data_IF_060160074368
#
_entry.id   IF_060160074368
#
_cell.length_a   1.000
_cell.length_b   1.000
_cell.length_c   1.000
_cell.angle_alpha   90.00
_cell.angle_beta   90.00
_cell.angle_gamma   90.00
#
_symmetry.space_group_name_H-M   'P 1'
#
loop_
_entity.id
_entity.type
_entity.pdbx_description
1 polymer ?
#
# COMPACT_ATOMS: atom_id res chain seq x y z
N UNK A 1 -6.32 -21.61 37.27
CA UNK A 1 -6.87 -21.34 36.26
C UNK A 1 -6.41 -22.65 35.38
N UNK A 2 -6.88 -23.22 34.16
CA UNK A 2 -6.28 -24.53 33.70
C UNK A 2 -4.60 -24.32 33.52
N UNK A 3 -3.45 -25.16 33.07
CA UNK A 3 -3.43 -25.34 32.09
C UNK A 3 -3.41 -25.96 30.49
N UNK A 4 -2.29 -24.40 29.76
CA UNK A 4 -2.75 -25.18 28.65
C UNK A 4 -1.58 -24.88 27.61
N UNK A 5 -0.87 -26.02 26.91
CA UNK A 5 0.32 -26.42 26.49
C UNK A 5 1.04 -26.04 24.89
N UNK A 6 2.02 -26.94 25.21
CA UNK A 6 2.81 -27.44 24.11
C UNK A 6 2.26 -26.85 22.51
N UNK A 7 3.10 -25.72 21.54
CA UNK A 7 3.48 -25.62 20.36
C UNK A 7 4.61 -26.15 20.12
N UNK A 8 5.61 -27.12 20.34
CA UNK A 8 6.86 -26.93 19.46
C UNK A 8 6.79 -27.14 17.97
N UNK A 9 7.57 -26.39 17.61
CA UNK A 9 7.34 -26.88 16.15
C UNK A 9 8.24 -27.68 15.38
N UNK A 10 7.76 -29.09 14.87
CA UNK A 10 8.63 -29.99 14.71
C UNK A 10 9.05 -30.02 13.37
N UNK A 11 9.68 -29.01 12.98
CA UNK A 11 10.63 -28.42 11.76
C UNK A 11 11.55 -28.41 11.64
N UNK A 12 12.31 -28.08 13.00
CA UNK A 12 14.01 -27.67 12.47
C UNK A 12 15.02 -29.04 13.64
N UNK A 13 15.00 -29.94 13.05
CA UNK A 13 16.12 -31.01 13.54
C UNK A 13 17.89 -30.84 12.75
N UNK A 14 18.49 -30.28 12.93
CA UNK A 14 19.73 -29.94 12.06
C UNK A 14 20.37 -30.78 10.98
N UNK A 15 19.85 -32.53 11.69
CA UNK A 15 21.30 -33.26 11.08
C UNK A 15 19.99 -34.52 11.14
N UNK A 16 18.93 -34.69 10.43
CA UNK A 16 18.87 -35.42 9.44
C UNK A 16 18.28 -35.02 8.04
N UNK A 17 19.16 -35.52 7.13
CA UNK A 17 19.01 -34.99 5.43
C UNK A 17 19.49 -36.40 4.62
N UNK A 18 18.52 -37.78 5.04
CA UNK A 18 19.06 -38.42 3.95
C UNK A 18 18.26 -38.55 2.44
N UNK A 19 18.77 -39.16 1.58
CA UNK A 19 18.44 -38.57 -0.17
C UNK A 19 17.43 -38.48 -0.36
N UNK A 20 16.80 -37.03 -0.97
CA UNK A 20 15.30 -37.46 -1.01
C UNK A 20 15.22 -38.40 -2.28
N UNK A 21 13.85 -38.50 -2.31
CA UNK A 21 13.24 -39.24 -3.47
C UNK A 21 12.33 -37.89 -4.04
N UNK A 22 12.05 -38.10 -5.76
CA UNK A 22 11.34 -36.96 -6.15
C UNK A 22 10.17 -36.70 -5.90
N UNK A 23 9.57 -35.87 -5.76
CA UNK A 23 7.99 -35.99 -5.96
C UNK A 23 7.63 -35.42 -7.14
N UNK A 24 6.40 -36.22 -7.92
CA UNK A 24 6.01 -36.18 -8.78
C UNK A 24 4.59 -35.24 -9.15
N UNK A 25 4.72 -34.39 -9.86
CA UNK A 25 3.88 -33.58 -9.96
C UNK A 25 2.61 -33.76 -10.89
N UNK A 26 0.94 -33.63 -10.58
CA UNK A 26 0.03 -34.24 -11.42
C UNK A 26 -0.26 -33.52 -12.86
N UNK A 27 -0.50 -33.93 -13.90
CA UNK A 27 -0.79 -33.53 -14.83
C UNK A 27 -1.94 -32.94 -14.64
N UNK A 28 -2.25 -32.10 -15.80
CA UNK A 28 -3.91 -31.31 -16.34
C UNK A 28 -4.24 -32.21 -17.31
N UNK A 29 -5.88 -31.92 -17.67
CA UNK A 29 -6.19 -32.53 -18.70
C UNK A 29 -6.19 -32.60 -20.42
N UNK A 30 -5.98 -33.99 -21.09
CA UNK A 30 -6.18 -33.71 -22.37
C UNK A 30 -7.04 -32.90 -23.58
N UNK A 31 -6.51 -32.03 -24.52
CA UNK A 31 -7.39 -32.17 -25.26
C UNK A 31 -6.60 -32.47 -26.22
N UNK A 32 -7.98 -32.81 -27.54
CA UNK A 32 -7.67 -33.25 -29.21
C UNK A 32 -7.15 -32.37 -30.22
N UNK A 33 -6.30 -33.00 -30.83
CA UNK A 33 -6.60 -32.88 -32.54
C UNK A 33 -5.43 -32.09 -33.06
N UNK A 34 -4.97 -32.78 -34.33
CA UNK A 34 -3.52 -32.80 -34.81
C UNK A 34 -2.87 -32.20 -35.84
N UNK A 35 -1.70 -31.41 -35.32
CA UNK A 35 -0.63 -31.18 -36.56
C UNK A 35 0.21 -31.34 -36.52
N UNK A 36 1.34 -32.07 -37.54
CA UNK A 36 2.33 -32.65 -37.65
C UNK A 36 3.53 -31.83 -38.20
N UNK A 37 4.82 -31.06 -37.77
CA UNK A 37 5.88 -31.50 -38.58
C UNK A 37 7.14 -32.71 -38.60
N UNK A 38 7.51 -33.15 -39.18
CA UNK A 38 8.29 -33.87 -39.38
C UNK A 38 10.05 -33.72 -38.76
N UNK A 39 10.30 -34.58 -38.30
CA UNK A 39 11.84 -34.63 -38.03
C UNK A 39 12.43 -36.32 -37.98
N UNK A 40 13.31 -35.77 -39.35
CA UNK A 40 13.78 -37.66 -39.65
C UNK A 40 15.01 -37.70 -38.48
N UNK A 41 15.56 -38.61 -37.90
CA UNK A 41 16.12 -38.92 -37.23
C UNK A 41 18.04 -39.38 -37.41
N UNK A 42 19.04 -38.48 -36.85
CA UNK A 42 20.31 -39.20 -37.14
C UNK A 42 20.83 -40.00 -35.50
N UNK A 43 21.40 -40.75 -36.11
CA UNK A 43 21.85 -41.67 -35.29
C UNK A 43 23.05 -41.10 -34.56
N UNK A 44 23.23 -41.19 -32.88
CA UNK A 44 24.17 -40.89 -32.82
C UNK A 44 25.47 -42.24 -32.42
N UNK A 45 26.15 -42.14 -32.85
CA UNK A 45 27.31 -43.47 -33.18
C UNK A 45 27.67 -44.19 -31.73
N UNK A 46 28.13 -45.15 -31.77
CA UNK A 46 28.73 -46.22 -31.50
C UNK A 46 30.21 -45.38 -30.69
N UNK A 47 30.48 -46.39 -29.43
CA UNK A 47 32.01 -46.15 -28.96
C UNK A 47 32.81 -46.66 -30.25
N UNK A 48 33.87 -45.90 -29.95
CA UNK A 48 35.47 -46.36 -30.67
C UNK A 48 36.37 -45.69 -29.78
N UNK A 49 37.24 -46.17 -29.17
CA UNK A 49 38.61 -46.00 -28.91
C UNK A 49 39.53 -45.95 -30.12
N UNK A 50 40.25 -44.51 -30.21
CA UNK A 50 41.14 -44.53 -30.90
C UNK A 50 42.68 -43.67 -30.09
N UNK A 51 43.60 -44.35 -30.28
CA UNK A 51 44.78 -45.11 -30.58
C UNK A 51 44.52 -43.97 -31.78
N UNK A 52 45.98 -43.00 -31.12
CA UNK A 52 46.72 -41.70 -32.20
C UNK A 52 48.01 -42.93 -33.19
N UNK A 53 47.59 -42.62 -34.63
CA UNK A 53 49.04 -42.57 -35.22
C UNK A 53 49.48 -41.96 -35.53
N UNK A 54 50.78 -41.45 -35.81
CA UNK A 54 51.79 -40.59 -37.07
C UNK A 54 52.30 -41.59 -37.99
N UNK A 55 52.39 -40.57 -38.93
CA UNK A 55 52.37 -40.46 -40.59
C UNK A 55 54.00 -40.57 -40.83
N UNK A 56 54.37 -41.77 -41.73
CA UNK A 56 54.97 -41.74 -42.99
C UNK A 56 56.51 -40.92 -42.96
N UNK A 57 57.92 -41.64 -43.51
CA UNK A 57 58.15 -42.00 -44.34
C UNK A 57 59.53 -42.23 -44.49
N UNK A 58 60.59 -42.83 -44.48
CA UNK A 58 61.42 -43.35 -45.50
C UNK A 58 62.57 -44.37 -45.51
N UNK A 59 62.34 -45.60 -46.12
CA UNK A 59 62.96 -46.37 -47.18
C UNK A 59 64.53 -46.71 -46.47
N UNK A 60 65.35 -47.89 -45.91
CA UNK A 60 65.56 -48.73 -47.19
C UNK A 60 65.62 -50.55 -46.48
N UNK A 61 64.90 -51.64 -46.76
CA UNK A 61 65.53 -53.04 -46.35
C UNK A 61 66.57 -53.39 -47.30
N UNK A 62 66.94 -54.93 -46.93
CA UNK A 62 66.53 -55.70 -46.27
C UNK A 62 66.91 -56.79 -45.14
N UNK A 63 66.66 -57.39 -44.14
CA UNK A 63 65.72 -58.40 -44.19
C UNK A 63 66.50 -59.74 -44.48
N UNK A 64 67.21 -60.26 -43.05
CA UNK A 64 66.84 -61.77 -43.23
C UNK A 64 66.42 -62.34 -41.91
N UNK A 65 65.80 -63.35 -42.20
CA UNK A 65 64.49 -64.24 -40.84
C UNK A 65 65.48 -65.78 -41.18
N UNK A 66 65.99 -65.82 -40.32
CA UNK A 66 66.52 -68.05 -40.49
C UNK A 66 65.32 -68.38 -39.78
N UNK A 67 64.64 -69.51 -40.73
CA UNK A 67 64.02 -70.26 -40.73
C UNK A 67 64.46 -71.36 -41.59
N UNK A 68 65.45 -72.77 -41.04
CA UNK A 68 65.38 -73.51 -42.24
C UNK A 68 65.35 -75.04 -41.33
N UNK A 69 64.32 -75.78 -42.16
CA UNK A 69 64.38 -77.02 -42.22
C UNK A 69 64.53 -77.56 -43.79
N UNK A 70 65.23 -79.14 -43.26
CA UNK A 70 65.57 -80.17 -44.33
C UNK A 70 65.46 -79.72 -45.90
N UNK A 71 66.35 -80.02 -46.85
CA UNK A 71 66.61 -81.47 -47.39
C UNK A 71 67.84 -81.14 -48.22
N UNK A 72 68.30 -82.36 -48.34
CA UNK A 72 68.96 -83.04 -49.07
C UNK A 72 68.74 -83.29 -50.71
N UNK A 73 70.02 -82.50 -51.18
CA UNK A 73 70.38 -83.40 -53.09
C UNK A 73 71.70 -82.91 -53.18
N UNK A 74 72.35 -83.76 -53.44
CA UNK A 74 73.72 -83.79 -54.52
C UNK A 74 73.88 -82.49 -55.44
N UNK A 75 74.99 -81.88 -55.40
CA UNK A 75 75.82 -81.61 -56.67
C UNK A 75 77.48 -81.72 -56.19
N UNK A 76 77.70 -82.52 -57.50
CA UNK A 76 79.58 -82.64 -57.83
C UNK A 76 80.00 -81.45 -57.19
N UNK A 77 81.41 -80.93 -56.71
CA UNK A 77 81.94 -79.81 -57.11
C UNK A 77 83.21 -80.37 -57.07
N UNK A 78 84.23 -79.64 -58.22
CA UNK A 78 85.67 -80.09 -58.49
C UNK A 78 86.42 -80.35 -57.26
N UNK A 79 87.02 -81.26 -57.16
CA UNK A 79 88.18 -81.65 -55.99
C UNK A 79 89.44 -80.80 -56.85
N UNK A 80 89.74 -79.59 -55.43
CA UNK A 80 91.07 -78.69 -55.57
C UNK A 80 92.21 -79.79 -55.50
N UNK A 81 92.69 -79.85 -56.58
CA UNK A 81 94.28 -80.83 -56.52
C UNK A 81 95.59 -79.96 -56.63
N UNK A 82 95.87 -79.48 -55.56
CA UNK A 82 96.76 -78.63 -55.11
C UNK A 82 98.40 -79.36 -55.22
N UNK A 83 99.30 -79.12 -55.80
CA UNK A 83 100.75 -79.41 -56.14
C UNK A 83 101.64 -78.46 -54.80
N UNK A 84 101.85 -79.35 -54.19
CA UNK A 84 102.59 -78.56 -52.96
C UNK A 84 104.08 -78.85 -53.03
N UNK A 85 104.78 -79.69 -53.02
CA UNK A 85 105.86 -80.33 -54.05
C UNK A 85 106.29 -81.36 -55.05
N UNK A 86 107.33 -81.07 -55.56
CA UNK A 86 107.03 -82.84 -55.94
C UNK A 86 106.88 -83.86 -55.33
N UNK A 87 106.66 -84.78 -56.11
CA UNK A 87 105.95 -86.56 -55.36
C UNK A 87 104.88 -85.80 -54.49
N UNK A 88 104.67 -84.61 -53.76
CA UNK A 88 103.28 -84.72 -53.14
C UNK A 88 102.05 -84.02 -53.25
N UNK A 89 100.89 -84.78 -53.06
CA UNK A 89 99.53 -83.92 -53.67
C UNK A 89 98.44 -83.95 -52.86
N UNK A 90 98.65 -83.00 -52.57
CA UNK A 90 96.81 -82.28 -51.46
C UNK A 90 96.08 -81.82 -52.56
N UNK A 91 94.66 -82.88 -51.89
CA UNK A 91 93.38 -82.52 -52.06
C UNK A 91 92.41 -82.04 -50.87
N UNK A 92 91.75 -81.45 -51.62
CA UNK A 92 91.38 -80.58 -50.41
C UNK A 92 89.67 -80.45 -50.92
N UNK A 93 89.06 -80.48 -49.93
CA UNK A 93 87.34 -80.57 -49.98
C UNK A 93 87.09 -79.39 -48.44
N UNK A 94 85.96 -79.56 -48.62
CA UNK A 94 85.09 -78.69 -47.27
C UNK A 94 85.33 -79.42 -46.28
N UNK A 95 85.31 -80.24 -45.87
CA UNK A 95 85.64 -81.22 -44.52
C UNK A 95 86.62 -82.25 -44.24
N UNK A 96 87.82 -82.73 -45.31
CA UNK A 96 88.99 -83.08 -45.05
C UNK A 96 89.70 -82.70 -46.01
N UNK A 97 91.04 -82.43 -45.23
CA UNK A 97 92.16 -82.61 -46.23
C UNK A 97 93.16 -83.56 -46.14
N UNK A 98 93.56 -84.05 -47.15
CA UNK A 98 94.47 -85.46 -47.18
C UNK A 98 95.35 -84.83 -48.19
N UNK A 99 96.50 -85.52 -48.06
CA UNK A 99 98.31 -85.13 -48.15
C UNK A 99 98.55 -87.01 -48.97
N UNK A 100 98.74 -86.36 -50.17
CA UNK A 100 98.77 -88.13 -50.80
C UNK A 100 100.36 -88.24 -51.49
N UNK A 101 101.14 -89.25 -51.00
CA UNK A 101 102.52 -89.10 -51.19
C UNK A 101 102.08 -89.89 -52.93
N UNK A 102 102.83 -89.25 -54.20
CA UNK A 102 102.68 -89.77 -55.39
C UNK A 102 103.75 -91.33 -55.38
N UNK A 103 103.48 -91.97 -56.48
CA UNK A 103 104.18 -93.00 -56.82
C UNK A 103 105.78 -93.01 -57.44
N UNK A 104 105.75 -91.61 -57.87
CA UNK A 104 107.27 -91.20 -58.53
C UNK A 104 107.96 -91.31 -57.85
N UNK A 105 107.91 -91.30 -56.73
CA UNK A 105 108.93 -91.18 -55.05
C UNK A 105 109.21 -92.93 -54.89
N UNK A 106 108.72 -93.90 -55.56
CA UNK A 106 109.34 -95.49 -55.42
C UNK A 106 109.35 -96.05 -57.10
N UNK A 107 109.82 -95.07 -58.09
CA UNK A 107 110.37 -95.77 -59.40
C UNK A 107 112.16 -95.17 -58.82
N UNK A 108 112.71 -96.64 -58.18
CA UNK A 108 114.03 -96.61 -58.37
C UNK A 108 114.74 -97.09 -60.06
N UNK A 109 114.33 -96.44 -61.22
CA UNK A 109 115.05 -96.30 -61.93
C UNK A 109 116.57 -96.33 -61.72
N UNK A 110 116.92 -98.05 -62.00
CA UNK A 110 118.33 -98.48 -62.01
C UNK A 110 119.15 -97.85 -63.43
N UNK A 111 120.08 -96.94 -63.06
CA UNK A 111 121.25 -96.31 -63.91
C UNK A 111 122.45 -97.01 -63.68
N UNK A 112 122.94 -97.69 -64.61
CA UNK A 112 124.26 -97.94 -64.54
C UNK A 112 125.02 -97.27 -65.41
N UNK A 113 126.18 -97.28 -64.96
CA UNK A 113 127.19 -96.39 -65.93
C UNK A 113 127.40 -95.22 -65.39
N UNK A 114 128.45 -95.09 -64.79
CA UNK A 114 129.91 -95.03 -65.18
C UNK A 114 130.44 -94.19 -66.39
N UNK A 115 131.28 -93.30 -66.09
CA UNK A 115 132.09 -93.07 -66.94
C UNK A 115 133.52 -92.08 -66.43
N UNK A 116 134.85 -92.32 -66.51
CA UNK A 116 135.60 -92.48 -66.32
C UNK A 116 136.28 -90.83 -66.16
N UNK A 117 137.54 -90.29 -64.87
CA UNK A 117 138.66 -89.57 -65.73
C UNK A 117 138.95 -89.30 -63.87
N UNK A 118 140.26 -89.55 -63.46
CA UNK A 118 141.85 -90.07 -63.66
C UNK A 118 142.45 -90.43 -62.86
N UNK A 119 143.35 -91.64 -63.37
CA UNK A 119 144.63 -92.22 -62.60
C UNK A 119 145.22 -91.38 -61.79
N UNK A 120 144.75 -91.07 -60.76
CA UNK A 120 145.71 -90.46 -59.69
C UNK A 120 145.81 -91.22 -58.48
N UNK A 121 146.56 -91.96 -57.52
CA UNK A 121 146.24 -92.79 -56.86
C UNK A 121 146.26 -92.08 -55.74
N UNK A 122 145.05 -91.57 -55.30
CA UNK A 122 144.90 -91.50 -54.10
C UNK A 122 144.34 -92.34 -53.23
N UNK A 123 144.87 -92.77 -51.85
CA UNK A 123 144.88 -93.06 -50.66
C UNK A 123 143.68 -93.45 -50.39
N UNK A 124 143.20 -94.77 -49.90
CA UNK A 124 142.17 -95.13 -49.32
C UNK A 124 141.38 -93.81 -48.37
N UNK A 125 142.68 -93.47 -47.45
CA UNK A 125 142.93 -92.28 -46.46
C UNK A 125 142.34 -91.02 -46.86
N UNK A 126 143.05 -90.56 -48.03
CA UNK A 126 142.28 -89.36 -48.68
C UNK A 126 141.15 -88.52 -49.05
N UNK A 127 140.32 -90.38 -48.89
CA UNK A 127 138.73 -90.48 -49.43
C UNK A 127 138.09 -90.06 -47.96
N UNK A 128 138.54 -90.83 -47.12
CA UNK A 128 138.00 -90.96 -45.38
C UNK A 128 138.19 -89.71 -44.90
N UNK A 129 139.38 -89.12 -44.69
CA UNK A 129 139.15 -87.28 -44.61
C UNK A 129 138.42 -86.60 -45.22
N UNK A 130 138.12 -86.64 -46.63
CA UNK A 130 136.99 -85.45 -47.21
C UNK A 130 136.19 -85.64 -46.87
N UNK A 131 135.58 -87.25 -46.74
CA UNK A 131 134.16 -87.67 -46.23
C UNK A 131 134.11 -87.14 -44.85
N UNK A 132 134.87 -87.21 -43.53
CA UNK A 132 135.05 -86.63 -42.69
C UNK A 132 134.91 -85.17 -42.18
N UNK A 133 135.56 -84.84 -43.18
CA UNK A 133 135.70 -83.22 -43.64
C UNK A 133 133.93 -82.43 -43.79
N UNK A 134 133.93 -83.28 -44.80
CA UNK A 134 132.42 -83.01 -45.26
C UNK A 134 131.19 -83.51 -43.99
N UNK A 135 131.18 -84.27 -43.61
CA UNK A 135 130.45 -84.94 -42.30
C UNK A 135 130.45 -83.64 -41.27
N UNK A 136 131.92 -83.31 -41.20
CA UNK A 136 132.16 -82.25 -39.91
C UNK A 136 131.10 -80.85 -40.28
N UNK A 137 131.83 -80.57 -41.56
CA UNK A 137 131.04 -79.03 -42.30
C UNK A 137 129.51 -79.25 -42.24
N UNK A 138 129.24 -80.58 -42.73
CA UNK A 138 127.18 -80.68 -42.64
C UNK A 138 127.07 -80.44 -41.44
N UNK A 139 127.53 -80.89 -40.03
CA UNK A 139 127.11 -81.15 -39.08
C UNK A 139 127.26 -79.60 -38.37
N UNK A 140 127.90 -79.08 -38.45
CA UNK A 140 128.09 -77.52 -38.40
C UNK A 140 127.42 -76.60 -38.77
N UNK A 141 126.97 -76.80 -40.05
CA UNK A 141 125.50 -76.28 -41.15
C UNK A 141 124.43 -76.88 -40.24
N UNK A 142 124.27 -78.16 -40.06
CA UNK A 142 123.02 -78.50 -39.28
C UNK A 142 122.84 -77.61 -37.83
N UNK A 143 123.89 -77.59 -36.67
CA UNK A 143 123.90 -77.07 -35.59
C UNK A 143 123.28 -75.36 -35.83
N UNK A 144 124.11 -74.57 -36.86
CA UNK A 144 124.17 -73.68 -36.60
C UNK A 144 122.64 -73.23 -37.72
N UNK A 145 121.90 -74.28 -38.56
CA UNK A 145 120.60 -73.99 -39.19
C UNK A 145 119.71 -74.29 -38.01
N UNK A 146 120.28 -75.05 -36.89
CA UNK A 146 119.15 -75.22 -35.88
C UNK A 146 118.88 -74.00 -34.81
N UNK A 147 120.16 -73.47 -34.30
CA UNK A 147 120.91 -71.90 -33.82
C UNK A 147 119.80 -71.05 -34.18
N UNK A 148 119.64 -71.07 -35.34
CA UNK A 148 119.16 -69.88 -36.15
C UNK A 148 117.69 -70.08 -36.15
N UNK A 149 117.33 -71.18 -36.61
CA UNK A 149 115.56 -71.75 -36.16
C UNK A 149 115.26 -71.23 -35.32
N UNK A 150 115.90 -71.62 -33.83
CA UNK A 150 115.43 -71.34 -32.81
C UNK A 150 115.43 -69.96 -32.42
N UNK A 151 116.18 -69.50 -33.07
CA UNK A 151 116.21 -67.69 -32.36
C UNK A 151 114.66 -67.27 -33.73
N UNK A 152 114.86 -67.78 -34.86
CA UNK A 152 113.98 -67.03 -35.74
C UNK A 152 112.84 -67.06 -34.41
N UNK A 153 112.33 -68.72 -34.15
CA UNK A 153 111.42 -69.37 -33.54
C UNK A 153 111.18 -68.38 -32.25
N UNK A 154 111.97 -67.88 -31.49
CA UNK A 154 112.12 -67.28 -30.29
C UNK A 154 111.45 -65.69 -30.30
N UNK A 155 112.15 -65.10 -31.58
CA UNK A 155 111.69 -63.69 -32.29
C UNK A 155 110.70 -63.52 -32.80
N UNK A 156 109.71 -64.81 -33.57
CA UNK A 156 108.52 -64.72 -34.20
C UNK A 156 107.83 -64.70 -33.22
N UNK A 157 107.72 -65.77 -32.25
CA UNK A 157 106.74 -65.93 -30.72
C UNK A 157 107.00 -64.22 -29.76
N UNK A 158 107.84 -63.81 -29.78
CA UNK A 158 107.88 -62.60 -28.92
C UNK A 158 107.05 -61.62 -29.70
N UNK A 159 107.28 -61.48 -30.88
CA UNK A 159 106.45 -60.51 -31.83
C UNK A 159 105.08 -60.79 -32.28
N UNK A 160 104.54 -62.80 -31.90
CA UNK A 160 103.53 -62.68 -31.89
C UNK A 160 102.78 -62.37 -30.28
N UNK A 161 103.04 -62.63 -29.42
CA UNK A 161 102.98 -61.68 -27.73
C UNK A 161 102.85 -60.27 -28.37
N UNK A 162 103.51 -59.28 -28.49
CA UNK A 162 103.60 -58.32 -29.18
C UNK A 162 102.04 -57.61 -29.88
N UNK A 163 102.06 -57.83 -30.35
CA UNK A 163 100.70 -58.00 -31.53
C UNK A 163 99.50 -58.94 -30.32
N UNK A 164 99.47 -59.57 -29.67
CA UNK A 164 98.78 -60.04 -29.05
C UNK A 164 98.35 -58.97 -27.85
N UNK A 165 99.13 -58.26 -27.12
CA UNK A 165 99.14 -57.46 -26.06
C UNK A 165 98.74 -55.96 -27.13
N UNK A 166 98.82 -55.78 -27.77
CA UNK A 166 98.65 -54.64 -28.34
C UNK A 166 97.30 -54.25 -29.20
N UNK A 167 96.82 -55.55 -29.59
CA UNK A 167 95.80 -55.79 -30.35
C UNK A 167 94.30 -55.47 -29.02
N UNK A 168 94.65 -56.74 -27.82
CA UNK A 168 93.94 -56.72 -26.42
C UNK A 168 94.03 -54.88 -26.33
N UNK A 169 95.13 -54.42 -26.02
CA UNK A 169 95.05 -52.80 -25.70
C UNK A 169 93.77 -52.21 -26.29
N UNK A 170 94.18 -52.48 -27.40
CA UNK A 170 93.49 -51.66 -28.48
C UNK A 170 91.89 -51.82 -28.22
N UNK A 171 91.68 -52.73 -28.27
CA UNK A 171 90.20 -53.24 -27.98
C UNK A 171 89.52 -52.98 -26.55
N UNK A 172 90.62 -52.63 -25.83
CA UNK A 172 90.11 -52.24 -24.27
C UNK A 172 89.95 -50.50 -24.16
N UNK A 173 90.94 -50.20 -25.23
CA UNK A 173 90.50 -48.90 -25.53
C UNK A 173 89.45 -48.75 -26.06
N UNK A 174 89.19 -49.17 -27.06
CA UNK A 174 87.68 -48.58 -27.92
C UNK A 174 86.58 -48.86 -27.17
N UNK A 175 86.42 -50.14 -26.22
CA UNK A 175 85.46 -50.47 -25.22
C UNK A 175 85.84 -49.04 -24.13
N UNK A 176 86.83 -48.89 -23.17
CA UNK A 176 86.49 -47.51 -22.49
C UNK A 176 85.94 -46.87 -23.12
N UNK A 177 86.08 -46.07 -24.00
CA UNK A 177 86.01 -44.98 -25.16
C UNK A 177 84.36 -44.85 -25.84
N UNK A 178 83.99 -46.09 -25.62
CA UNK A 178 82.67 -46.33 -26.12
C UNK A 178 81.82 -46.42 -24.89
N UNK A 179 81.92 -46.83 -23.83
CA UNK A 179 81.49 -46.62 -22.28
C UNK A 179 81.51 -45.45 -22.00
N UNK A 180 82.97 -44.50 -22.22
CA UNK A 180 82.47 -43.00 -21.96
C UNK A 180 81.48 -42.30 -22.70
N UNK A 181 81.59 -42.43 -24.04
CA UNK A 181 80.97 -41.49 -24.85
C UNK A 181 79.57 -41.76 -24.97
N UNK A 182 78.44 -43.32 -24.69
CA UNK A 182 77.46 -43.55 -24.03
C UNK A 182 76.85 -43.03 -22.69
N UNK A 183 77.74 -43.15 -21.81
CA UNK A 183 78.38 -42.29 -20.33
C UNK A 183 77.63 -40.72 -20.66
N UNK A 184 78.30 -40.10 -21.63
CA UNK A 184 78.50 -38.72 -21.92
C UNK A 184 77.03 -38.45 -22.41
N UNK A 185 76.58 -39.25 -23.78
CA UNK A 185 74.89 -39.11 -24.20
C UNK A 185 74.19 -39.37 -22.98
N UNK A 186 74.21 -40.26 -22.20
CA UNK A 186 73.14 -40.13 -21.37
C UNK A 186 73.32 -39.48 -20.41
N UNK A 187 74.20 -38.46 -19.98
CA UNK A 187 74.40 -38.10 -18.88
C UNK A 187 73.74 -36.41 -19.64
N UNK A 188 74.06 -36.16 -20.88
CA UNK A 188 73.19 -35.10 -21.53
C UNK A 188 72.12 -34.95 -22.06
N UNK A 189 71.89 -35.98 -22.36
CA UNK A 189 70.27 -36.36 -22.97
C UNK A 189 69.44 -36.67 -21.23
N UNK A 190 69.55 -36.78 -20.22
CA UNK A 190 69.01 -36.61 -18.63
C UNK A 190 69.42 -35.41 -18.09
N UNK A 191 70.31 -34.30 -18.58
CA UNK A 191 70.26 -32.76 -18.49
C UNK A 191 68.99 -32.42 -19.36
N UNK A 192 69.11 -32.49 -20.11
CA UNK A 192 68.51 -32.14 -21.32
C UNK A 192 67.05 -32.42 -21.10
N UNK A 193 66.24 -33.38 -20.54
CA UNK A 193 64.84 -33.78 -20.44
C UNK A 193 65.21 -33.27 -19.06
N UNK A 194 65.42 -32.65 -17.60
CA UNK A 194 65.60 -32.14 -16.64
C UNK A 194 65.07 -30.78 -16.95
N UNK A 195 65.72 -30.45 -18.04
CA UNK A 195 65.89 -28.69 -18.10
C UNK A 195 64.50 -28.85 -19.24
N UNK A 196 64.24 -29.24 -19.91
CA UNK A 196 62.74 -29.39 -20.63
C UNK A 196 61.88 -29.49 -19.66
N UNK A 197 61.47 -30.23 -18.70
CA UNK A 197 60.92 -30.68 -17.95
C UNK A 197 60.59 -29.34 -16.65
N UNK A 198 61.85 -28.94 -16.34
CA UNK A 198 61.81 -27.32 -15.86
C UNK A 198 60.77 -26.35 -16.12
N UNK A 199 60.96 -26.33 -17.89
CA UNK A 199 60.86 -25.16 -18.67
C UNK A 199 59.40 -25.44 -18.39
N UNK A 200 58.63 -26.91 -19.26
CA UNK A 200 57.31 -26.75 -19.08
C UNK A 200 56.83 -27.01 -18.01
N UNK A 201 56.86 -27.05 -16.56
CA UNK A 201 56.46 -26.73 -15.49
C UNK A 201 56.48 -25.29 -14.95
N UNK A 202 57.33 -24.49 -15.47
CA UNK A 202 57.06 -23.45 -15.10
C UNK A 202 56.24 -22.73 -16.45
N UNK A 203 55.85 -23.39 -17.52
CA UNK A 203 55.16 -22.95 -18.40
C UNK A 203 53.66 -23.16 -17.85
N UNK A 204 53.32 -24.46 -17.50
CA UNK A 204 52.07 -24.68 -16.57
C UNK A 204 51.78 -23.69 -15.74
N UNK A 205 53.19 -23.58 -14.91
CA UNK A 205 52.82 -22.46 -13.46
C UNK A 205 52.46 -21.04 -13.99
N UNK A 206 52.66 -20.60 -14.96
CA UNK A 206 52.91 -19.41 -15.31
C UNK A 206 51.40 -19.27 -15.99
N UNK A 207 50.86 -20.31 -16.94
CA UNK A 207 49.37 -20.73 -17.54
C UNK A 207 48.67 -20.69 -16.03
N UNK A 208 48.70 -21.35 -14.86
CA UNK A 208 47.30 -21.55 -14.24
C UNK A 208 47.41 -20.09 -13.67
N UNK A 209 48.81 -19.53 -13.04
CA UNK A 209 48.46 -17.91 -12.72
C UNK A 209 47.65 -17.00 -13.75
N UNK A 210 47.99 -17.45 -14.77
CA UNK A 210 47.06 -16.20 -16.23
C UNK A 210 45.62 -17.00 -15.68
N UNK A 211 45.19 -17.86 -15.80
CA UNK A 211 44.02 -18.07 -15.79
C UNK A 211 43.33 -18.22 -14.28
N UNK A 212 43.88 -17.65 -13.68
CA UNK A 212 43.61 -17.66 -12.17
C UNK A 212 43.40 -16.21 -12.04
N UNK A 213 44.50 -15.43 -12.65
CA UNK A 213 43.87 -13.70 -13.07
C UNK A 213 42.22 -13.78 -13.62
N UNK A 214 42.05 -14.21 -14.71
CA UNK A 214 40.78 -14.07 -15.68
C UNK A 214 39.67 -14.73 -14.61
N UNK A 215 39.63 -16.17 -13.99
CA UNK A 215 38.72 -16.16 -12.80
C UNK A 215 38.46 -15.32 -11.99
N UNK A 216 39.47 -14.54 -11.73
CA UNK A 216 39.64 -13.18 -10.79
C UNK A 216 38.57 -12.10 -11.18
N UNK A 217 39.07 -11.84 -12.35
CA UNK A 217 38.47 -10.75 -12.93
C UNK A 217 36.83 -10.92 -13.37
N UNK A 218 36.83 -12.11 -14.08
CA UNK A 218 35.28 -12.57 -14.26
C UNK A 218 34.41 -12.32 -13.27
N UNK A 219 35.13 -13.22 -11.97
CA UNK A 219 34.52 -13.11 -10.77
C UNK A 219 34.16 -11.71 -10.01
N UNK A 220 34.36 -11.26 -10.43
CA UNK A 220 34.25 -9.19 -10.35
C UNK A 220 33.65 -8.87 -11.42
N UNK A 221 33.74 -9.10 -12.54
CA UNK A 221 32.22 -9.06 -13.24
C UNK A 221 31.03 -9.35 -13.21
N UNK A 222 30.87 -10.66 -12.42
CA UNK A 222 29.56 -11.26 -11.72
C UNK A 222 29.25 -10.23 -11.20
N UNK A 223 30.46 -10.04 -9.57
CA UNK A 223 29.51 -9.32 -8.54
C UNK A 223 28.88 -7.50 -9.16
N UNK A 224 30.39 -7.02 -10.08
CA UNK A 224 29.70 -5.74 -10.63
C UNK A 224 28.30 -5.70 -10.76
N UNK A 225 27.77 -6.85 -12.33
CA UNK A 225 26.48 -6.64 -12.46
C UNK A 225 25.66 -7.27 -11.66
N UNK A 226 26.02 -8.32 -10.82
CA UNK A 226 24.75 -8.64 -9.39
C UNK A 226 24.55 -7.48 -8.70
N UNK A 227 25.42 -6.73 -8.40
CA UNK A 227 25.12 -5.04 -7.28
C UNK A 227 24.67 -4.31 -8.56
N UNK A 228 24.80 -4.08 -9.94
CA UNK A 228 23.97 -2.80 -10.24
C UNK A 228 22.70 -3.54 -10.56
N UNK A 229 22.66 -5.06 -10.90
CA UNK A 229 20.81 -5.71 -11.35
C UNK A 229 20.37 -4.80 -9.89
N UNK A 230 20.84 -5.31 -8.48
CA UNK A 230 20.27 -5.29 -7.15
C UNK A 230 19.75 -3.53 -6.90
N UNK A 231 20.70 -2.75 -7.19
CA UNK A 231 20.93 -1.41 -7.33
C UNK A 231 19.85 -0.99 -8.32
N UNK A 232 19.53 -1.16 -9.82
CA UNK A 232 18.56 -1.13 -10.66
C UNK A 232 17.51 -1.07 -9.72
N UNK A 233 17.33 -2.98 -9.25
CA UNK A 233 15.85 -3.06 -8.88
C UNK A 233 15.58 -2.25 -7.36
N UNK A 234 16.07 -1.81 -6.42
CA UNK A 234 15.75 -1.33 -5.43
C UNK A 234 15.18 0.11 -5.47
N UNK A 235 16.30 1.11 -7.01
CA UNK A 235 15.87 2.20 -7.42
C UNK A 235 14.38 2.22 -7.92
N UNK A 236 13.99 1.07 -8.74
CA UNK A 236 12.65 1.09 -9.26
C UNK A 236 12.07 0.83 -8.05
N UNK A 237 12.23 -0.23 -7.00
CA UNK A 237 10.86 -0.17 -6.21
C UNK A 237 10.64 1.32 -5.43
N UNK A 238 11.75 1.95 -4.83
CA UNK A 238 12.04 3.15 -4.38
C UNK A 238 11.07 4.39 -4.81
N UNK A 239 11.29 4.26 -6.29
CA UNK A 239 10.66 5.26 -7.53
C UNK A 239 8.83 4.33 -7.21
N UNK A 240 8.72 3.29 -7.09
CA UNK A 240 7.35 2.70 -7.11
C UNK A 240 6.95 3.02 -5.78
N UNK A 241 7.42 2.95 -4.89
CA UNK A 241 6.85 3.53 -3.86
C UNK A 241 6.55 4.54 -3.32
N UNK A 242 7.65 5.77 -3.63
CA UNK A 242 7.22 7.47 -3.71
C UNK A 242 6.12 7.59 -4.58
N UNK A 243 6.16 7.03 -6.14
CA UNK A 243 4.37 7.39 -6.85
C UNK A 243 3.37 7.03 -5.94
N UNK A 244 3.27 5.87 -5.66
CA UNK A 244 2.38 5.29 -4.38
C UNK A 244 2.01 6.18 -3.61
N UNK A 245 2.97 6.46 -2.53
CA UNK A 245 2.67 7.98 -1.66
C UNK A 245 2.63 9.17 -2.12
N UNK A 246 2.91 9.61 -3.40
CA UNK A 246 2.12 10.68 -4.12
C UNK A 246 0.52 10.20 -4.79
N UNK A 247 0.44 9.49 -5.51
CA UNK A 247 -0.75 9.12 -5.61
C UNK A 247 -2.00 8.85 -4.54
N UNK A 248 -1.74 8.80 -2.85
CA UNK A 248 -2.00 8.15 -1.81
C UNK A 248 -2.49 9.65 -1.04
N UNK A 249 -1.15 10.77 -1.35
CA UNK A 249 -1.67 11.82 -0.64
C UNK A 249 -2.70 12.94 -1.61
N UNK A 250 -2.45 12.38 -2.90
CA UNK A 250 -3.61 13.23 -4.18
C UNK A 250 -5.11 12.74 -3.66
N UNK A 251 -5.29 11.15 -3.85
CA UNK A 251 -6.36 10.74 -4.02
C UNK A 251 -6.90 11.46 -2.15
N UNK A 252 -5.94 11.41 -1.11
CA UNK A 252 -6.59 11.93 -0.40
C UNK A 252 -7.08 13.51 0.00
N UNK A 253 -6.21 13.93 -0.54
CA UNK A 253 -6.60 15.62 -0.80
C UNK A 253 -7.81 15.91 -1.41
N UNK A 254 -7.96 15.18 -2.94
CA UNK A 254 -9.18 15.01 -3.44
C UNK A 254 -10.57 14.70 -3.17
N UNK A 255 -10.19 13.91 -2.05
CA UNK A 255 -11.50 13.13 -1.18
C UNK A 255 -11.79 14.89 -0.20
N UNK A 256 -10.46 15.02 0.62
CA UNK A 256 -10.58 16.14 1.46
C UNK A 256 -11.61 17.82 0.94
N UNK A 257 -10.69 17.94 -0.58
CA UNK A 257 -11.63 19.13 -1.62
C UNK A 257 -13.20 18.61 -1.66
N UNK A 258 -13.23 17.57 -1.95
CA UNK A 258 -14.42 17.00 -2.36
C UNK A 258 -15.66 17.08 -0.99
N UNK A 259 -14.82 16.94 0.01
CA UNK A 259 -15.61 16.81 1.35
C UNK A 259 -15.57 18.34 1.39
N UNK A 260 -14.89 19.16 1.74
CA UNK A 260 -14.86 20.33 1.65
C UNK A 260 -16.05 21.63 1.37
N UNK A 261 -16.16 20.84 -0.62
CA UNK A 261 -17.07 21.29 -1.36
C UNK A 261 -18.25 21.21 -0.93
N UNK A 262 -18.54 20.41 -0.46
CA UNK A 262 -19.83 19.70 0.11
C UNK A 262 -20.04 20.61 1.11
N UNK A 263 -19.84 20.62 1.61
CA UNK A 263 -19.90 21.62 3.11
C UNK A 263 -20.28 22.77 3.49
N UNK A 264 -19.43 23.75 2.19
CA UNK A 264 -19.39 24.61 2.54
C UNK A 264 -20.74 25.14 1.45
N UNK A 265 -20.79 24.24 0.46
CA UNK A 265 -22.58 24.36 -0.45
C UNK A 265 -23.41 24.69 0.59
N UNK A 266 -23.03 22.92 1.36
CA UNK A 266 -24.48 22.86 2.68
C UNK A 266 -24.72 24.36 3.37
N UNK A 267 -23.43 24.54 3.70
CA UNK A 267 -23.40 26.00 4.64
C UNK A 267 -23.98 27.27 3.72
N UNK A 268 -23.56 27.44 2.69
CA UNK A 268 -23.84 28.66 1.83
C UNK A 268 -25.48 28.50 1.88
N UNK A 269 -26.56 27.26 1.17
CA UNK A 269 -27.77 26.90 1.24
C UNK A 269 -28.41 27.16 2.21
N UNK A 270 -27.97 26.91 3.61
CA UNK A 270 -28.37 26.89 4.67
C UNK A 270 -28.70 28.58 4.92
N UNK A 271 -27.69 29.10 4.97
CA UNK A 271 -27.41 30.77 5.13
C UNK A 271 -28.30 31.97 4.82
N UNK A 272 -28.63 31.43 3.18
CA UNK A 272 -29.15 31.72 2.08
C UNK A 272 -30.61 31.80 2.25
N UNK A 273 -31.19 30.51 2.76
CA UNK A 273 -32.47 29.91 3.48
C UNK A 273 -33.06 30.96 4.86
N UNK A 274 -31.95 30.68 5.78
CA UNK A 274 -32.12 31.42 7.05
C UNK A 274 -32.21 32.67 6.50
N UNK A 275 -31.66 33.57 5.54
CA UNK A 275 -31.46 34.87 5.45
C UNK A 275 -33.04 35.04 4.38
N UNK A 276 -33.43 34.37 3.86
CA UNK A 276 -34.64 34.25 3.06
C UNK A 276 -35.86 34.40 3.97
N UNK A 277 -35.70 33.35 5.30
CA UNK A 277 -36.61 33.40 6.40
C UNK A 277 -36.70 34.90 7.28
N UNK A 278 -35.62 35.34 7.84
CA UNK A 278 -35.54 36.31 8.17
C UNK A 278 -35.85 37.42 7.46
N UNK A 279 -35.73 37.77 6.30
CA UNK A 279 -36.33 38.45 5.16
C UNK A 279 -38.04 38.61 5.29
N UNK A 280 -38.44 37.24 4.98
CA UNK A 280 -40.05 36.81 4.55
C UNK A 280 -40.36 37.17 6.22
N UNK A 281 -39.98 36.95 7.04
CA UNK A 281 -40.35 37.14 8.65
C UNK A 281 -40.71 38.88 8.85
N UNK A 282 -39.22 39.39 8.59
CA UNK A 282 -39.38 40.71 8.73
C UNK A 282 -40.24 41.41 7.81
N UNK A 283 -40.51 41.30 6.71
CA UNK A 283 -41.64 41.78 5.91
C UNK A 283 -42.95 41.52 6.40
N UNK A 284 -43.30 40.21 6.97
CA UNK A 284 -44.38 40.17 7.61
C UNK A 284 -44.97 40.97 8.36
N UNK A 285 -43.74 40.93 9.57
CA UNK A 285 -44.20 41.75 10.74
C UNK A 285 -44.08 43.20 10.97
N UNK A 286 -43.26 43.77 9.31
CA UNK A 286 -43.50 45.23 8.88
C UNK A 286 -45.03 45.69 8.42
N UNK A 287 -45.60 44.58 7.27
CA UNK A 287 -46.67 45.09 7.09
C UNK A 287 -47.85 44.61 8.38
N UNK A 288 -47.76 43.39 8.67
CA UNK A 288 -48.70 43.95 10.26
C UNK A 288 -48.32 44.86 10.63
N UNK A 289 -47.42 45.72 11.20
CA UNK A 289 -46.82 46.55 11.66
C UNK A 289 -47.88 48.13 11.20
N UNK A 290 -47.99 47.78 9.66
CA UNK A 290 -48.25 49.29 8.55
C UNK A 290 -49.81 48.89 8.88
N UNK A 291 -50.35 47.54 9.23
CA UNK A 291 -51.86 47.48 9.29
C UNK A 291 -52.22 48.07 10.23
N UNK A 292 -51.70 47.46 11.55
CA UNK A 292 -52.23 47.72 12.99
C UNK A 292 -52.22 49.39 13.33
N UNK A 293 -51.05 49.77 12.74
CA UNK A 293 -50.61 51.27 12.27
C UNK A 293 -51.66 51.87 12.05
N UNK A 294 -52.30 51.64 10.49
CA UNK A 294 -53.72 52.53 9.90
C UNK A 294 -54.98 51.78 10.14
N UNK A 295 -55.06 51.10 11.56
CA UNK A 295 -56.43 50.46 11.98
C UNK A 295 -56.58 51.11 13.15
N UNK A 296 -55.34 51.74 13.86
CA UNK A 296 -55.14 52.48 15.19
C UNK A 296 -55.64 54.26 14.70
N UNK A 297 -55.19 54.18 13.34
CA UNK A 297 -55.64 55.60 12.73
C UNK A 297 -57.00 55.62 12.43
N UNK A 298 -57.18 55.03 11.99
CA UNK A 298 -58.63 54.98 11.32
C UNK A 298 -59.63 54.46 12.37
N UNK A 299 -59.16 53.75 14.01
CA UNK A 299 -59.96 53.93 14.90
C UNK A 299 -60.17 55.20 15.84
N UNK A 300 -58.50 56.05 15.44
CA UNK A 300 -58.67 57.71 16.26
C UNK A 300 -59.76 58.53 15.43
N UNK A 301 -59.18 58.77 14.10
CA UNK A 301 -60.66 58.99 13.38
C UNK A 301 -62.15 59.41 13.68
N UNK A 302 -62.20 57.97 13.65
CA UNK A 302 -63.80 57.54 14.62
C UNK A 302 -63.99 57.82 15.45
N UNK A 303 -63.05 57.67 16.46
CA UNK A 303 -63.07 58.49 17.80
C UNK A 303 -63.33 59.95 17.92
N UNK A 304 -62.64 60.62 17.15
CA UNK A 304 -62.74 62.13 17.40
C UNK A 304 -63.53 62.17 16.27
N UNK A 305 -64.86 62.02 15.51
CA UNK A 305 -65.61 61.99 14.87
C UNK A 305 -66.87 62.33 15.97
N UNK A 306 -66.79 60.32 17.11
CA UNK A 306 -67.90 60.62 17.96
C UNK A 306 -67.58 61.78 19.12
N UNK A 307 -66.71 61.87 19.44
CA UNK A 307 -66.56 62.95 20.38
C UNK A 307 -66.71 64.11 20.31
N UNK A 308 -66.76 64.61 18.74
CA UNK A 308 -67.28 65.51 17.76
C UNK A 308 -69.25 65.84 18.03
N UNK A 309 -69.73 64.35 17.84
CA UNK A 309 -71.37 64.01 18.27
C UNK A 309 -71.30 64.83 19.76
N UNK A 310 -70.50 63.52 20.34
CA UNK A 310 -70.72 63.53 21.65
C UNK A 310 -70.54 65.35 22.16
N UNK A 311 -70.11 66.13 21.94
CA UNK A 311 -69.86 67.52 22.01
C UNK A 311 -70.92 68.42 21.91
N UNK A 312 -71.11 67.84 20.16
CA UNK A 312 -72.37 68.61 19.68
C UNK A 312 -74.13 68.03 20.59
N UNK A 313 -73.95 67.41 20.96
CA UNK A 313 -75.65 66.81 21.96
C UNK A 313 -75.16 66.95 23.19
N UNK A 314 -73.97 67.74 23.81
CA UNK A 314 -74.06 67.91 24.68
C UNK A 314 -74.31 69.33 25.27
N UNK A 315 -73.73 69.90 23.78
CA UNK A 315 -74.36 71.62 23.80
C UNK A 315 -75.61 72.22 23.61
N UNK A 316 -76.23 70.80 22.60
CA UNK A 316 -77.93 70.75 22.79
C UNK A 316 -78.42 70.74 23.99
N UNK A 317 -77.97 69.99 24.58
CA UNK A 317 -78.56 69.29 26.10
C UNK A 317 -78.61 70.34 27.29
N UNK A 318 -77.23 71.01 26.92
CA UNK A 318 -76.82 72.52 27.86
C UNK A 318 -77.76 73.55 27.92
N UNK A 319 -78.14 73.70 26.21
CA UNK A 319 -78.97 74.91 25.86
C UNK A 319 -80.77 74.58 25.93
N UNK A 320 -80.96 72.85 25.91
CA UNK A 320 -82.19 72.42 26.27
C UNK A 320 -82.17 72.98 28.26
N UNK A 321 -81.33 72.47 28.70
CA UNK A 321 -81.52 72.94 30.19
C UNK A 321 -81.46 74.13 30.67
N UNK A 322 -80.72 74.93 29.90
CA UNK A 322 -81.02 76.46 30.47
C UNK A 322 -82.06 77.06 29.80
N UNK A 323 -82.87 76.52 28.42
CA UNK A 323 -84.36 76.88 28.19
C UNK A 323 -85.58 76.06 29.35
N UNK A 324 -85.10 75.16 29.89
CA UNK A 324 -86.06 74.70 31.37
C UNK A 324 -86.16 75.23 32.04
N UNK A 325 -84.25 75.35 33.01
CA UNK A 325 -84.35 76.80 33.68
C UNK A 325 -85.06 78.02 33.60
N UNK A 326 -85.16 78.67 32.26
CA UNK A 326 -85.52 79.87 32.34
C UNK A 326 -86.74 79.42 32.11
N UNK A 327 -87.72 78.85 31.66
CA UNK A 327 -89.15 77.87 31.88
C UNK A 327 -89.15 78.20 33.52
N UNK A 328 -88.91 77.15 34.07
CA UNK A 328 -89.15 77.21 35.69
C UNK A 328 -88.79 78.48 36.06
N UNK A 329 -88.02 79.22 35.91
CA UNK A 329 -87.97 80.58 36.49
C UNK A 329 -89.47 81.45 36.31
N UNK A 330 -89.51 81.25 34.92
CA UNK A 330 -90.81 81.68 34.74
C UNK A 330 -92.31 81.44 35.13
N UNK A 331 -92.32 80.23 35.19
CA UNK A 331 -93.31 79.36 36.27
C UNK A 331 -93.44 80.17 37.65
N UNK A 332 -91.90 80.01 38.38
CA UNK A 332 -91.87 80.57 39.68
C UNK A 332 -92.11 82.08 39.83
N UNK A 333 -91.70 82.57 38.89
CA UNK A 333 -92.22 84.51 39.23
C UNK A 333 -93.79 84.32 38.82
N UNK A 334 -94.42 83.95 38.04
CA UNK A 334 -95.79 83.58 37.83
C UNK A 334 -96.73 83.06 38.96
N UNK A 335 -95.69 81.95 39.29
CA UNK A 335 -96.46 81.19 40.39
C UNK A 335 -96.24 82.11 42.08
N UNK A 336 -95.51 82.94 42.08
CA UNK A 336 -95.19 84.13 43.11
C UNK A 336 -96.09 85.13 43.09
N UNK A 337 -96.47 86.02 41.88
CA UNK A 337 -97.17 86.76 41.47
C UNK A 337 -98.76 86.59 41.50
N UNK A 338 -99.41 85.38 41.28
CA UNK A 338 -101.10 84.57 41.42
C UNK A 338 -100.87 84.05 42.97
N UNK A 339 -99.78 83.90 43.73
CA UNK A 339 -99.86 84.16 45.09
C UNK A 339 -99.94 85.36 45.72
N UNK A 340 -99.46 86.34 45.17
CA UNK A 340 -99.60 87.32 45.98
C UNK A 340 -101.18 88.34 45.65
N UNK A 341 -101.14 88.05 44.20
CA UNK A 341 -102.92 88.79 43.87
C UNK A 341 -104.20 87.51 44.82
N UNK A 342 -103.42 86.14 44.58
CA UNK A 342 -104.49 85.50 46.12
C UNK A 342 -104.68 86.35 47.14
N UNK A 343 -103.63 86.47 48.16
CA UNK A 343 -103.44 87.69 49.28
C UNK A 343 -104.00 88.76 48.85
N UNK A 344 -103.45 89.04 47.97
CA UNK A 344 -104.83 90.83 47.67
C UNK A 344 -106.38 90.74 47.82
N UNK A 345 -106.33 89.25 47.08
CA UNK A 345 -108.28 89.34 46.91
C UNK A 345 -108.69 88.43 48.72
N UNK A 346 -107.79 87.97 49.02
CA UNK A 346 -108.22 87.38 50.71
C UNK A 346 -108.84 88.54 51.55
N UNK A 347 -107.28 89.46 51.64
CA UNK A 347 -107.69 90.71 52.12
C UNK A 347 -108.62 91.35 51.70
N UNK A 348 -109.13 91.64 50.19
CA UNK A 348 -110.51 91.84 49.71
C UNK A 348 -111.85 92.07 50.42
N UNK A 349 -111.89 90.35 49.87
CA UNK A 349 -112.70 89.78 51.00
C UNK A 349 -113.18 89.31 52.30
N UNK A 350 -111.83 89.29 52.94
CA UNK A 350 -111.77 89.41 54.67
C UNK A 350 -112.46 90.89 54.90
N UNK A 351 -112.17 92.13 53.93
CA UNK A 351 -112.76 93.68 54.06
C UNK A 351 -113.71 93.59 53.99
N UNK A 352 -114.58 92.93 53.45
CA UNK A 352 -115.94 92.86 52.44
C UNK A 352 -116.71 92.04 53.62
N UNK A 353 -116.21 91.24 54.01
CA UNK A 353 -116.93 90.52 55.35
C UNK A 353 -116.80 91.48 56.39
N UNK A 354 -115.97 91.92 56.60
CA UNK A 354 -115.87 93.07 58.03
C UNK A 354 -117.13 94.47 57.45
N UNK A 355 -117.31 94.48 56.91
CA UNK A 355 -118.10 95.43 56.37
C UNK A 355 -119.17 94.38 56.47
N UNK A 356 -120.01 94.06 55.64
CA UNK A 356 -121.01 93.29 55.88
C UNK A 356 -121.13 93.12 57.61
N UNK A 357 -120.87 92.25 58.51
CA UNK A 357 -120.77 91.72 59.79
C UNK A 357 -121.20 93.34 60.35
N UNK A 358 -120.66 94.42 59.59
CA UNK A 358 -120.50 95.75 60.85
C UNK A 358 -122.12 96.76 60.21
N UNK A 359 -122.11 96.17 59.03
CA UNK A 359 -123.35 96.47 58.54
C UNK A 359 -124.94 95.38 59.10
N UNK A 360 -124.94 94.91 59.36
CA UNK A 360 -125.68 93.69 60.10
C UNK A 360 -125.42 94.15 61.41
N UNK A 361 -124.81 94.34 62.53
CA UNK A 361 -124.46 94.96 63.50
C UNK A 361 -125.24 96.15 63.59
N UNK A 362 -125.36 96.86 62.39
CA UNK A 362 -125.50 98.29 62.32
C UNK A 362 -127.03 98.26 62.20
N UNK A 363 -127.96 97.41 61.56
CA UNK A 363 -129.18 97.20 61.27
C UNK A 363 -129.72 96.35 62.68
N UNK A 364 -129.13 95.46 63.10
CA UNK A 364 -129.58 94.88 64.26
C UNK A 364 -129.51 95.78 65.46
N UNK A 365 -128.93 97.12 65.93
CA UNK A 365 -128.81 98.29 66.59
C UNK A 365 -130.17 98.87 65.92
N UNK A 366 -130.05 99.22 65.08
CA UNK A 366 -131.72 99.85 64.92
C UNK A 366 -132.42 99.25 64.82
N UNK A 367 -132.62 97.67 64.58
CA UNK A 367 -134.17 97.16 64.95
C UNK A 367 -134.06 97.08 66.94
N UNK A 368 -133.19 96.90 67.29
CA UNK A 368 -133.39 96.98 69.11
C UNK A 368 -133.87 98.74 69.62
N UNK A 369 -133.01 99.18 69.23
CA UNK A 369 -133.72 100.95 69.12
C UNK A 369 -135.18 100.95 68.85
N UNK A 370 -135.43 100.50 67.89
CA UNK A 370 -137.07 100.72 67.46
C UNK A 370 -137.95 99.45 68.54
N UNK A 371 -137.73 98.77 68.41
CA UNK A 371 -138.50 97.66 69.76
C UNK A 371 -138.28 98.37 70.70
N UNK A 372 -137.55 98.94 71.45
CA UNK A 372 -137.46 99.49 72.65
C UNK A 372 -138.21 100.54 72.59
N UNK A 373 -138.18 101.52 71.55
CA UNK A 373 -139.00 102.44 71.34
C UNK A 373 -140.68 102.35 71.31
N UNK A 374 -141.00 101.26 70.69
CA UNK A 374 -142.52 100.79 70.66
C UNK A 374 -143.10 100.22 72.06
N UNK A 375 -142.16 99.89 72.43
CA UNK A 375 -142.06 99.30 73.93
C UNK A 375 -142.55 100.48 74.90
N UNK A 376 -141.57 101.31 74.93
CA UNK A 376 -141.92 102.30 76.09
C UNK A 376 -143.24 103.34 75.85
N UNK A 377 -143.36 103.30 74.21
CA UNK A 377 -144.82 103.90 73.62
C UNK A 377 -146.16 102.33 74.41
N UNK A 378 -145.95 101.33 74.17
CA UNK A 378 -146.87 100.66 75.15
C UNK A 378 -147.43 100.29 76.21
N UNK A 379 -146.29 101.50 76.90
CA UNK A 379 -145.97 101.10 78.57
C UNK A 379 -147.19 102.44 78.99
N UNK A 380 -146.76 103.62 78.13
CA UNK A 380 -147.40 104.56 78.41
C UNK A 380 -148.86 104.62 78.42
N UNK A 381 -149.20 104.30 76.76
CA UNK A 381 -150.62 104.03 76.63
C UNK A 381 -151.11 102.84 77.93
N UNK A 382 -150.18 102.26 78.22
CA UNK A 382 -151.47 101.21 79.28
C UNK A 382 -151.48 101.82 80.39
N UNK A 383 -150.28 102.97 81.16
CA UNK A 383 -150.41 104.13 82.07
C UNK A 383 -151.65 104.82 82.01
N UNK A 384 -151.75 105.59 80.59
CA UNK A 384 -152.77 106.55 80.18
C UNK A 384 -153.81 105.91 79.88
N UNK A 385 -154.32 104.74 79.84
CA UNK A 385 -155.76 104.39 79.84
C UNK A 385 -156.19 103.82 81.39
N UNK A 386 -155.37 103.47 82.54
CA UNK A 386 -155.65 103.08 83.84
C UNK A 386 -156.45 104.45 84.38
N UNK A 387 -155.50 105.75 84.54
CA UNK A 387 -155.52 107.19 84.72
C UNK A 387 -156.72 107.58 84.52
N UNK A 388 -157.30 107.22 83.32
CA UNK A 388 -158.80 107.20 82.88
C UNK A 388 -160.16 106.83 83.17
N UNK A 389 -159.57 105.66 83.73
CA UNK A 389 -160.76 104.91 84.03
C UNK A 389 -161.09 105.00 86.03
N UNK A 390 -160.24 105.52 86.60
CA UNK A 390 -160.30 106.02 87.92
C UNK A 390 -161.06 107.43 88.09
N UNK A 391 -161.09 108.01 87.11
CA UNK A 391 -162.21 109.57 87.29
C UNK A 391 -163.41 109.57 86.89
N UNK A 392 -164.02 108.56 86.66
CA UNK A 392 -165.69 108.45 85.70
C UNK A 392 -166.42 108.00 86.87
N UNK A 393 -166.36 107.51 88.26
CA UNK A 393 -166.66 106.70 89.29
C UNK A 393 -166.76 107.08 90.73
N UNK A 394 -166.51 108.24 90.77
CA UNK A 394 -167.16 109.20 92.04
C UNK A 394 -167.72 110.45 91.99
N UNK A 395 -168.61 110.31 90.87
CA UNK A 395 -169.50 111.77 90.64
C UNK A 395 -170.72 111.31 90.18
N UNK A 396 -171.31 109.78 90.79
CA UNK A 396 -173.03 109.91 90.76
C UNK A 396 -173.53 109.01 91.38
N UNK A 397 -173.96 109.60 92.63
CA UNK A 397 -174.90 108.79 93.13
C UNK A 397 -176.18 110.04 93.43
N UNK A 398 -176.95 109.05 93.57
CA UNK A 398 -178.78 109.34 93.66
C UNK A 398 -180.07 109.94 92.37
N UNK A 399 -180.93 108.36 91.85
CA UNK A 399 -182.23 108.47 91.67
C UNK A 399 -182.12 106.49 90.91
N UNK A 400 -182.66 105.86 91.41
CA UNK A 400 -183.60 104.69 91.09
C UNK A 400 -183.14 104.01 90.55
N UNK A 401 -183.29 102.44 91.14
CA UNK A 401 -184.38 101.66 90.42
C UNK A 401 -184.28 100.82 89.52
N UNK A 402 -184.53 99.40 89.26
CA UNK A 402 -184.94 98.60 88.30
C UNK A 402 -184.01 98.22 87.05
N UNK A 403 -184.02 97.01 87.16
CA UNK A 403 -183.81 95.49 87.08
C UNK A 403 -183.84 95.20 85.35
N UNK A 404 -183.36 94.64 84.71
CA UNK A 404 -183.66 93.77 83.81
C UNK A 404 -182.44 93.88 82.47
N UNK A 405 -181.64 93.17 81.57
CA UNK A 405 -181.24 92.58 80.81
C UNK A 405 -180.88 92.66 79.58
N UNK A 406 -180.12 91.53 78.76
CA UNK A 406 -178.93 91.19 77.36
C UNK A 406 -177.77 92.03 77.48
N UNK A 407 -176.40 91.43 76.32
CA UNK A 407 -176.75 89.87 76.31
C UNK A 407 -175.38 90.06 74.80
N UNK A 408 -174.44 88.99 75.05
CA UNK A 408 -173.68 88.74 74.26
C UNK A 408 -172.26 89.77 74.06
N UNK A 409 -171.35 88.71 73.84
CA UNK A 409 -170.01 88.61 73.13
C UNK A 409 -169.00 89.16 73.73
N UNK A 410 -167.41 88.64 73.81
CA UNK A 410 -166.58 87.88 72.76
C UNK A 410 -165.55 88.27 73.06
N UNK A 411 -164.62 87.06 73.40
CA UNK A 411 -162.96 87.31 73.30
C UNK A 411 -162.32 87.93 74.62
N UNK A 412 -160.70 87.83 75.41
CA UNK A 412 -159.92 87.14 74.42
C UNK A 412 -159.00 86.37 75.54
N UNK A 413 -157.68 85.37 75.12
CA UNK A 413 -156.67 85.58 75.53
C UNK A 413 -155.97 83.95 75.32
N UNK A 414 -155.29 83.80 74.14
CA UNK A 414 -154.48 84.65 74.01
C UNK A 414 -152.77 83.96 74.03
N UNK A 415 -152.75 83.59 72.58
CA UNK A 415 -151.88 82.56 71.94
C UNK A 415 -150.36 83.01 71.57
N UNK A 416 -148.95 81.81 71.71
CA UNK A 416 -147.98 81.64 70.79
C UNK A 416 -146.89 82.40 70.60
N UNK A 417 -145.50 82.43 70.87
CA UNK A 417 -144.62 82.59 69.77
C UNK A 417 -143.22 81.16 70.09
N UNK A 418 -143.26 80.36 69.40
CA UNK A 418 -142.14 80.29 68.41
C UNK A 418 -140.85 80.81 68.30
N UNK A 419 -139.88 81.02 67.84
CA UNK A 419 -139.11 79.46 67.30
C UNK A 419 -137.33 79.90 67.24
N UNK A 420 -136.27 79.25 67.33
CA UNK A 420 -135.42 78.67 66.66
C UNK A 420 -134.07 79.69 66.92
#
# INVERSE_FOLDING_TARGET
MYPNPLIYCTCWDPWNLGPRRLIKTPQPPRKTSPVKPKLTPLPSASKKQNYVQPITKSVITPKMKIHLGKQEESNKLPNEVINVSPGYRLIRNREQVSVTLGDEIFERKKLLESEHMNKVNFSRTDIVTDLEEQISELTVIIEQMNRDHHSAQKLLSHEMDLRCAEMQQNFESKKRELEEAHAAQLCELEKNYKAALKAEKLAAQDKLEEMGKEYKYLKNMFHIYQDSIYDEMEDKWSKKKAEWEKDEKLEREKILLQQKHRITKKFELESEEEKKKLSDSYSAIFENFNQEKEELLKQHERDTLQLEELRKNKEVLEEELHAQALILESLNTTLYQTQMELQREKAMVANLEKALQSKLAEAEEKFQCTIQHLTEENILLRQKMIAKNEEIYDERSRKSTSVTIYEHNSEDGGSETQES
#
